data_IF_949281160602
#
_entry.id   IF_949281160602
#
_cell.length_a   1.000
_cell.length_b   1.000
_cell.length_c   1.000
_cell.angle_alpha   90.00
_cell.angle_beta   90.00
_cell.angle_gamma   90.00
#
_symmetry.space_group_name_H-M   'P 1'
#
loop_
_entity.id
_entity.type
_entity.pdbx_description
1 polymer ?
#
# COMPACT_ATOMS: atom_id res chain seq x y z
N UNK A 1 24.37 -24.22 -23.76
CA UNK A 1 25.29 -23.06 -23.60
C UNK A 1 25.39 -23.00 -22.15
N UNK A 2 26.12 -23.44 -21.32
CA UNK A 2 26.13 -23.00 -19.78
C UNK A 2 26.17 -21.36 -19.31
N UNK A 3 25.50 -20.88 -18.29
CA UNK A 3 25.80 -19.41 -17.84
C UNK A 3 25.83 -19.80 -16.41
N UNK A 4 26.93 -19.93 -15.29
CA UNK A 4 26.42 -19.97 -14.42
C UNK A 4 26.70 -18.46 -13.50
N UNK A 5 26.49 -17.68 -13.08
CA UNK A 5 26.42 -16.91 -11.84
C UNK A 5 25.47 -16.54 -10.85
N UNK A 6 25.50 -17.31 -9.75
CA UNK A 6 25.13 -17.08 -8.64
C UNK A 6 26.02 -15.99 -7.50
N UNK A 7 25.38 -15.13 -7.55
CA UNK A 7 25.48 -13.30 -6.57
C UNK A 7 25.51 -14.06 -5.22
N UNK A 8 26.39 -14.18 -4.76
CA UNK A 8 26.76 -14.30 -3.16
C UNK A 8 25.98 -13.29 -2.16
N UNK A 9 25.31 -13.11 -1.18
CA UNK A 9 25.11 -12.03 -0.52
C UNK A 9 24.96 -13.16 1.14
N UNK A 10 26.96 -12.62 1.20
CA UNK A 10 27.30 -12.97 2.88
C UNK A 10 28.42 -12.02 3.09
N UNK A 11 28.26 -11.02 3.14
CA UNK A 11 29.67 -9.57 3.63
C UNK A 11 28.46 -8.30 4.52
N UNK A 12 27.55 -9.09 5.09
CA UNK A 12 26.93 -7.81 6.06
C UNK A 12 26.62 -7.81 7.46
N UNK A 13 27.72 -8.45 8.02
CA UNK A 13 28.10 -9.31 9.17
C UNK A 13 28.75 -8.69 10.44
N UNK A 14 30.16 -8.02 9.53
CA UNK A 14 31.00 -7.60 10.56
C UNK A 14 31.00 -6.55 11.63
N UNK A 15 30.09 -5.65 11.36
CA UNK A 15 29.59 -4.81 12.01
C UNK A 15 30.04 -4.84 13.75
N UNK A 16 28.95 -5.70 14.53
CA UNK A 16 28.31 -6.16 15.51
C UNK A 16 29.59 -6.33 16.40
N UNK A 17 29.90 -7.66 15.71
CA UNK A 17 31.21 -8.01 16.82
C UNK A 17 32.52 -7.07 16.91
N UNK A 18 32.57 -6.04 16.47
CA UNK A 18 33.57 -4.86 16.99
C UNK A 18 33.35 -4.51 17.51
N UNK A 19 31.95 -3.67 17.71
CA UNK A 19 31.23 -3.20 18.62
C UNK A 19 31.37 -3.86 20.37
N UNK A 20 31.22 -5.42 20.25
CA UNK A 20 30.99 -6.09 21.44
C UNK A 20 32.60 -6.06 21.85
N UNK A 21 33.52 -6.39 21.18
CA UNK A 21 34.78 -6.36 21.59
C UNK A 21 35.37 -5.08 22.45
N UNK A 22 35.51 -3.72 21.63
CA UNK A 22 35.17 -2.67 22.53
C UNK A 22 34.54 -2.49 23.49
N UNK A 23 33.43 -2.66 23.89
CA UNK A 23 32.79 -3.04 25.04
C UNK A 23 33.71 -3.75 26.34
N UNK A 24 33.96 -4.98 25.96
CA UNK A 24 34.85 -5.51 27.26
C UNK A 24 36.42 -5.60 27.44
N UNK A 25 36.67 -4.29 26.70
CA UNK A 25 38.01 -3.83 26.88
C UNK A 25 37.57 -2.55 27.44
N UNK A 26 36.42 -1.81 27.82
CA UNK A 26 36.16 -0.77 28.54
C UNK A 26 36.01 -1.57 30.00
N UNK A 27 34.97 -2.45 29.84
CA UNK A 27 34.63 -3.13 31.18
C UNK A 27 35.72 -3.43 32.50
N UNK A 28 36.71 -4.64 31.33
CA UNK A 28 38.17 -4.66 31.78
C UNK A 28 38.92 -3.45 32.57
N UNK A 29 38.85 -2.55 31.98
CA UNK A 29 39.62 -1.21 32.31
C UNK A 29 39.20 -0.40 33.42
N UNK A 30 37.67 -0.75 33.91
CA UNK A 30 37.03 -0.07 34.78
C UNK A 30 37.12 -1.05 36.13
N UNK A 31 37.63 -2.31 36.21
CA UNK A 31 37.43 -3.63 36.97
C UNK A 31 39.08 -3.30 37.72
N UNK A 32 39.91 -2.57 36.92
CA UNK A 32 41.26 -3.10 37.28
C UNK A 32 41.77 -1.26 38.15
N UNK A 33 40.58 -0.35 38.22
CA UNK A 33 40.94 1.04 38.91
C UNK A 33 40.98 0.61 40.56
N UNK A 34 42.29 0.71 40.95
CA UNK A 34 42.28 0.82 42.79
C UNK A 34 40.76 1.82 43.55
N UNK A 35 40.06 1.38 44.20
CA UNK A 35 39.24 2.26 44.86
C UNK A 35 39.66 2.80 45.31
N UNK A 36 39.83 4.71 45.33
CA UNK A 36 39.92 5.40 46.21
C UNK A 36 39.54 5.07 47.73
N UNK A 37 40.47 5.00 49.03
CA UNK A 37 40.32 5.06 50.26
C UNK A 37 39.35 6.06 50.85
N UNK A 38 38.35 5.20 51.40
CA UNK A 38 36.89 5.77 51.79
C UNK A 38 37.05 7.02 52.69
N UNK A 39 36.73 8.42 52.14
CA UNK A 39 36.73 9.30 53.04
C UNK A 39 35.62 9.11 54.51
N UNK A 40 36.30 9.32 55.96
CA UNK A 40 35.86 9.25 57.09
C UNK A 40 33.93 10.13 56.44
N UNK A 41 32.74 8.98 56.76
CA UNK A 41 31.69 9.94 56.99
C UNK A 41 31.53 10.98 57.83
N UNK A 42 31.15 12.16 56.82
CA UNK A 42 30.71 13.16 57.26
C UNK A 42 29.54 13.03 57.84
N UNK A 43 28.65 13.99 58.89
CA UNK A 43 27.35 14.35 59.11
C UNK A 43 26.35 13.94 58.10
N UNK A 44 26.75 14.89 56.99
CA UNK A 44 25.53 14.80 55.47
C UNK A 44 25.57 13.54 54.63
N UNK A 45 26.49 12.32 55.10
CA UNK A 45 26.52 10.81 54.86
C UNK A 45 25.98 9.95 55.68
N UNK A 46 25.85 10.54 56.93
CA UNK A 46 25.19 9.44 58.12
C UNK A 46 23.43 10.09 57.67
N UNK A 47 23.11 11.25 57.31
CA UNK A 47 21.91 11.80 56.80
C UNK A 47 21.68 11.60 55.49
N UNK A 48 22.10 11.36 54.60
CA UNK A 48 22.03 10.53 53.25
C UNK A 48 21.85 8.77 53.26
N UNK A 49 22.52 8.34 54.11
CA UNK A 49 22.42 7.21 54.33
C UNK A 49 21.16 6.52 55.22
N UNK A 50 20.33 7.86 55.78
CA UNK A 50 19.09 7.56 56.36
C UNK A 50 18.53 7.35 55.32
N UNK A 51 17.87 8.37 54.44
CA UNK A 51 17.26 8.45 53.39
C UNK A 51 17.67 7.36 52.25
N UNK A 52 18.48 6.61 51.80
CA UNK A 52 18.70 5.43 50.92
C UNK A 52 18.17 4.97 51.41
N UNK A 53 17.59 4.26 52.85
CA UNK A 53 17.18 3.27 53.26
C UNK A 53 15.28 2.98 52.91
N UNK A 54 15.11 4.59 52.47
CA UNK A 54 13.37 4.71 52.52
C UNK A 54 13.09 4.78 51.17
N UNK A 55 14.04 4.68 50.06
CA UNK A 55 14.23 5.36 49.03
C UNK A 55 13.53 3.71 47.97
N UNK A 56 14.09 2.45 47.76
CA UNK A 56 13.40 1.47 47.51
C UNK A 56 12.35 1.22 47.33
N UNK A 57 11.18 2.22 48.38
CA UNK A 57 10.35 2.01 49.38
C UNK A 57 9.40 3.07 47.59
N UNK A 58 9.91 4.15 47.48
CA UNK A 58 9.54 4.96 46.84
C UNK A 58 9.47 4.58 45.24
N UNK A 59 10.60 3.88 44.86
CA UNK A 59 11.05 3.49 43.60
C UNK A 59 10.21 2.66 42.91
N UNK A 60 9.81 1.57 44.14
CA UNK A 60 8.66 0.86 43.49
C UNK A 60 7.14 1.41 43.08
N UNK A 61 6.97 2.31 43.97
CA UNK A 61 5.75 2.62 43.17
C UNK A 61 5.64 3.81 42.13
N UNK A 62 6.94 4.45 41.76
CA UNK A 62 7.13 5.25 40.66
C UNK A 62 7.56 4.23 39.55
N UNK A 63 8.10 2.95 39.64
CA UNK A 63 8.25 2.05 38.58
C UNK A 63 7.06 1.25 38.37
N UNK A 64 6.07 1.36 39.16
CA UNK A 64 4.81 0.43 39.06
C UNK A 64 3.69 1.94 38.34
N UNK A 65 4.13 3.10 38.12
CA UNK A 65 3.30 4.20 37.75
C UNK A 65 3.95 4.50 36.34
N UNK A 66 5.31 4.29 36.22
CA UNK A 66 5.72 4.79 34.87
C UNK A 66 5.29 3.28 33.84
N UNK A 67 5.48 1.83 34.61
CA UNK A 67 5.04 0.90 33.83
C UNK A 67 3.72 1.18 33.68
N UNK A 68 2.35 0.93 34.40
CA UNK A 68 0.94 1.68 34.19
C UNK A 68 0.80 2.51 33.30
N UNK A 69 1.61 3.51 33.15
CA UNK A 69 1.42 4.84 31.83
C UNK A 69 2.01 4.03 30.95
N UNK A 70 3.15 3.86 30.47
CA UNK A 70 3.86 3.41 29.35
C UNK A 70 2.99 2.05 28.56
N UNK A 71 2.23 0.86 29.55
CA UNK A 71 1.16 -0.12 29.27
C UNK A 71 0.01 0.52 28.62
N UNK A 72 -0.60 2.18 29.00
CA UNK A 72 -1.56 2.55 29.44
C UNK A 72 -1.77 3.39 27.53
N UNK A 73 -0.39 3.81 27.33
CA UNK A 73 -0.07 4.59 25.74
C UNK A 73 0.02 3.63 25.27
N UNK A 74 0.30 2.18 24.89
CA UNK A 74 0.27 1.44 24.14
C UNK A 74 -0.50 0.80 23.76
N UNK A 75 -1.36 0.45 25.25
CA UNK A 75 -2.82 0.01 24.38
C UNK A 75 -3.75 0.74 24.14
N UNK A 76 -4.08 2.65 23.89
CA UNK A 76 -4.32 3.60 24.12
C UNK A 76 -4.19 3.64 22.23
N UNK A 77 -3.08 3.87 21.65
CA UNK A 77 -2.47 3.32 20.64
C UNK A 77 -3.26 2.49 19.50
N UNK A 78 -2.76 1.22 19.86
CA UNK A 78 -3.72 0.16 19.58
C UNK A 78 -4.84 0.09 19.52
N UNK A 79 -6.28 0.33 20.38
CA UNK A 79 -7.44 0.63 20.31
C UNK A 79 -7.57 1.39 18.97
N UNK A 80 -7.37 2.86 19.04
CA UNK A 80 -7.55 4.12 18.15
C UNK A 80 -7.30 3.34 16.34
N UNK A 81 -6.17 2.51 16.61
CA UNK A 81 -5.84 1.80 14.95
C UNK A 81 -7.12 0.73 14.86
N UNK A 82 -7.20 0.16 15.68
CA UNK A 82 -8.28 -1.29 15.60
C UNK A 82 -9.89 -0.31 15.31
N UNK A 83 -10.13 0.76 16.00
CA UNK A 83 -11.33 1.42 16.12
C UNK A 83 -11.54 2.15 14.48
N UNK A 84 -10.11 2.80 13.83
CA UNK A 84 -10.10 3.41 12.73
C UNK A 84 -10.30 2.61 11.54
N UNK A 85 -9.64 1.37 11.41
CA UNK A 85 -10.25 -0.11 10.87
C UNK A 85 -11.22 -0.21 10.99
N UNK A 86 -12.08 -0.30 12.17
CA UNK A 86 -13.80 -0.63 12.19
C UNK A 86 -14.31 0.25 11.31
N UNK A 87 -14.15 1.76 11.44
CA UNK A 87 -14.52 3.06 10.96
C UNK A 87 -14.71 3.12 9.49
N UNK A 88 -13.38 2.60 9.56
CA UNK A 88 -13.23 2.27 7.56
C UNK A 88 -13.79 1.11 6.81
N UNK A 89 -13.76 0.13 7.45
CA UNK A 89 -14.70 -1.15 7.45
C UNK A 89 -16.29 -0.56 7.35
N UNK A 90 -16.88 0.23 8.29
CA UNK A 90 -18.02 0.30 8.45
C UNK A 90 -18.73 1.46 6.94
N UNK A 91 -17.84 2.02 7.41
CA UNK A 91 -18.15 3.50 5.61
C UNK A 91 -17.88 2.74 4.49
N UNK A 92 -16.74 2.05 3.97
CA UNK A 92 -16.83 1.41 3.17
C UNK A 92 -18.02 -0.01 2.85
N UNK A 93 -18.86 -0.39 3.57
CA UNK A 93 -19.71 -1.11 3.66
C UNK A 93 -20.71 -0.43 3.40
N UNK A 94 -20.99 0.64 4.48
CA UNK A 94 -22.13 1.18 3.84
C UNK A 94 -22.33 1.87 2.42
N UNK A 95 -21.21 2.24 1.93
CA UNK A 95 -21.16 2.80 0.68
C UNK A 95 -20.92 1.98 -0.40
N UNK A 96 -20.57 0.46 -0.16
CA UNK A 96 -20.74 -0.65 -0.72
C UNK A 96 -21.93 -1.53 -1.67
N UNK A 97 -22.72 -1.33 0.28
CA UNK A 97 -24.88 -1.51 0.17
C UNK A 97 -25.15 -0.60 -0.93
N UNK A 98 -24.85 0.73 -0.63
CA UNK A 98 -25.66 1.66 -1.62
C UNK A 98 -25.01 1.54 -3.02
N UNK A 99 -24.05 0.92 -3.60
CA UNK A 99 -23.67 0.79 -5.05
C UNK A 99 -24.14 -0.45 -5.15
N UNK A 100 -24.76 -1.36 -4.22
CA UNK A 100 -24.81 -2.94 -4.79
C UNK A 100 -26.66 -2.79 -4.94
N UNK A 101 -27.30 -1.70 -4.05
CA UNK A 101 -28.75 -1.61 -3.92
C UNK A 101 -29.27 -1.38 -5.43
N UNK A 102 -30.31 -2.90 -5.42
CA UNK A 102 -30.60 -3.02 -6.99
C UNK A 102 -31.60 -1.37 -7.33
N UNK A 103 -31.43 -0.93 -8.70
CA UNK A 103 -31.96 0.00 -8.89
C UNK A 103 -31.06 1.27 -8.81
N UNK A 104 -29.89 1.16 -8.17
CA UNK A 104 -29.50 2.34 -7.77
C UNK A 104 -29.37 2.86 -9.24
N UNK A 105 -29.16 4.77 -9.33
CA UNK A 105 -28.74 5.71 -10.36
C UNK A 105 -27.43 5.38 -10.82
N UNK A 106 -27.26 5.54 -11.57
CA UNK A 106 -25.31 6.24 -11.87
C UNK A 106 -24.69 7.12 -11.28
N UNK A 107 -25.97 8.37 -10.78
CA UNK A 107 -25.03 9.29 -9.57
C UNK A 107 -25.58 9.06 -8.48
N UNK A 108 -25.90 8.33 -7.79
CA UNK A 108 -26.21 7.49 -6.47
C UNK A 108 -24.65 6.34 -6.16
N UNK A 109 -24.21 5.41 -7.15
CA UNK A 109 -23.24 4.64 -7.09
C UNK A 109 -21.84 5.78 -7.34
N UNK A 110 -22.01 6.92 -8.12
CA UNK A 110 -20.74 7.40 -8.05
C UNK A 110 -20.82 8.75 -6.98
N UNK A 111 -21.62 8.75 -6.20
CA UNK A 111 -21.20 9.53 -5.29
C UNK A 111 -20.92 8.31 -3.56
N UNK A 112 -21.41 7.21 -4.05
CA UNK A 112 -21.27 6.27 -2.83
C UNK A 112 -19.52 5.68 -2.95
N UNK A 113 -19.02 5.86 -4.45
CA UNK A 113 -18.08 5.44 -4.66
C UNK A 113 -17.08 6.34 -4.07
N UNK A 114 -17.04 7.72 -4.62
CA UNK A 114 -16.06 8.72 -3.79
C UNK A 114 -16.48 8.84 -2.42
N UNK A 115 -17.18 8.56 -1.75
CA UNK A 115 -17.29 8.23 -0.32
C UNK A 115 -16.13 7.11 0.40
N UNK A 116 -16.04 5.77 -1.11
CA UNK A 116 -15.49 5.09 -0.59
C UNK A 116 -13.77 5.36 -1.10
N UNK A 117 -13.90 5.72 -2.24
CA UNK A 117 -12.62 6.71 -2.50
C UNK A 117 -11.63 7.78 -1.58
N UNK A 118 -12.59 8.04 -0.44
CA UNK A 118 -11.85 9.19 0.49
C UNK A 118 -10.91 8.26 1.73
N UNK A 119 -11.38 6.94 1.66
CA UNK A 119 -10.29 6.01 2.47
C UNK A 119 -8.95 5.19 1.61
N UNK A 120 -8.48 6.22 0.23
CA UNK A 120 -7.44 6.12 0.35
C UNK A 120 -7.31 4.63 -0.71
N UNK A 121 -5.47 3.88 -0.26
CA UNK A 121 -5.34 3.13 -0.80
C UNK A 121 -5.99 2.01 -0.53
N UNK A 122 -6.33 1.87 0.67
CA UNK A 122 -7.14 0.58 1.36
C UNK A 122 -8.69 0.89 -0.05
N UNK A 123 -8.92 1.56 -0.31
CA UNK A 123 -10.67 1.45 -0.74
C UNK A 123 -10.16 0.64 -2.98
N UNK A 124 -9.06 1.35 -3.20
CA UNK A 124 -8.71 0.35 -4.35
C UNK A 124 -9.03 -0.95 -4.63
N UNK A 125 -8.82 -1.96 -3.80
CA UNK A 125 -9.67 -3.27 -4.30
C UNK A 125 -10.78 -3.52 -3.99
N UNK A 126 -12.18 -3.02 -3.29
CA UNK A 126 -12.90 -2.88 -3.31
C UNK A 126 -13.52 -2.05 -4.34
N UNK A 127 -13.12 -0.95 -5.19
CA UNK A 127 -13.53 -0.38 -6.29
C UNK A 127 -13.00 -1.35 -7.59
N UNK A 128 -12.12 -1.76 -7.42
CA UNK A 128 -11.53 -2.64 -8.52
C UNK A 128 -12.86 -4.27 -8.63
N UNK A 129 -13.16 -4.53 -7.11
CA UNK A 129 -14.16 -5.86 -7.29
C UNK A 129 -15.46 -5.06 -8.08
N UNK A 130 -15.84 -3.83 -7.24
CA UNK A 130 -17.32 -3.61 -8.16
C UNK A 130 -17.16 -3.06 -9.53
N UNK A 131 -15.63 -2.50 -9.54
CA UNK A 131 -15.55 -2.83 -11.04
C UNK A 131 -16.13 -4.15 -12.11
N UNK A 132 -15.71 -5.06 -11.30
CA UNK A 132 -16.43 -6.25 -11.99
C UNK A 132 -17.39 -6.74 -12.12
N UNK A 133 -18.81 -6.29 -11.46
CA UNK A 133 -20.06 -6.74 -10.99
C UNK A 133 -20.57 -5.88 -12.46
N UNK A 134 -20.32 -4.79 -13.38
CA UNK A 134 -21.24 -4.81 -14.61
C UNK A 134 -21.89 -3.46 -14.34
N UNK A 135 -22.93 -2.88 -14.54
CA UNK A 135 -23.69 -1.70 -15.19
C UNK A 135 -23.14 -0.05 -14.16
N UNK A 136 -24.10 0.15 -13.48
CA UNK A 136 -24.35 1.05 -12.72
C UNK A 136 -23.83 1.01 -11.84
N UNK A 137 -22.57 -0.02 -11.19
CA UNK A 137 -21.39 -0.15 -10.24
C UNK A 137 -20.47 -0.17 -10.80
N UNK A 138 -20.18 -0.31 -12.30
CA UNK A 138 -18.70 -0.49 -12.97
C UNK A 138 -18.70 1.70 -13.14
N UNK A 139 -19.44 1.79 -13.50
CA UNK A 139 -19.50 3.51 -13.70
C UNK A 139 -19.09 4.08 -12.51
N UNK A 140 -19.80 3.62 -11.16
CA UNK A 140 -19.61 4.50 -10.08
C UNK A 140 -17.92 4.33 -9.53
N UNK A 141 -17.29 2.79 -9.71
CA UNK A 141 -16.07 2.22 -9.26
C UNK A 141 -15.16 3.15 -10.07
N UNK A 142 -15.41 3.29 -11.50
CA UNK A 142 -14.27 3.85 -12.39
C UNK A 142 -14.71 5.46 -11.67
N UNK A 143 -15.43 6.05 -11.64
CA UNK A 143 -15.35 7.45 -10.95
C UNK A 143 -14.51 7.43 -9.72
N UNK A 144 -15.17 6.45 -8.83
CA UNK A 144 -14.43 6.38 -7.79
C UNK A 144 -12.32 6.04 -7.72
N UNK A 145 -12.11 5.02 -8.64
CA UNK A 145 -11.13 4.75 -9.01
C UNK A 145 -10.27 6.15 -9.77
N UNK A 146 -11.18 6.75 -10.42
CA UNK A 146 -10.86 8.23 -11.06
C UNK A 146 -10.47 9.01 -9.99
N UNK A 147 -11.24 9.14 -9.02
CA UNK A 147 -10.79 10.28 -7.97
C UNK A 147 -9.48 9.81 -7.27
N UNK A 148 -9.29 8.91 -7.03
CA UNK A 148 -8.06 8.16 -6.52
C UNK A 148 -6.58 7.59 -7.41
N UNK A 149 -7.02 8.21 -9.02
CA UNK A 149 -5.45 8.12 -9.68
C UNK A 149 -5.20 9.67 -9.09
N UNK A 150 -5.77 10.70 -8.29
CA UNK A 150 -5.53 11.98 -7.99
C UNK A 150 -4.36 12.18 -6.93
N UNK A 151 -4.88 11.03 -5.71
CA UNK A 151 -4.09 11.17 -4.88
C UNK A 151 -3.21 9.90 -4.43
N UNK A 152 -3.80 8.70 -5.03
CA UNK A 152 -2.73 7.47 -5.08
C UNK A 152 -2.94 7.00 -6.11
N UNK A 153 -1.85 7.46 -7.44
CA UNK A 153 -2.30 6.93 -8.87
C UNK A 153 -1.39 5.22 -8.32
N UNK A 154 0.15 5.40 -7.93
CA UNK A 154 0.44 4.09 -7.85
C UNK A 154 -0.28 2.68 -7.65
N UNK A 155 -1.01 2.94 -6.70
CA UNK A 155 -1.74 1.97 -6.03
C UNK A 155 -2.94 1.32 -7.08
N UNK A 156 -2.91 2.66 -7.93
CA UNK A 156 -4.62 2.57 -8.81
C UNK A 156 -3.44 1.65 -9.92
N UNK A 157 -2.93 2.05 -10.17
CA UNK A 157 -1.99 1.70 -11.34
C UNK A 157 -2.04 0.32 -11.06
N UNK A 158 -1.37 0.00 -10.02
CA UNK A 158 -0.57 -1.64 -9.48
C UNK A 158 -1.69 -2.75 -9.63
N UNK A 159 -3.05 -2.04 -9.19
CA UNK A 159 -4.36 -3.15 -9.01
C UNK A 159 -4.89 -3.20 -10.22
N UNK A 160 -5.03 -2.16 -11.24
CA UNK A 160 -5.69 -1.94 -11.97
C UNK A 160 -4.63 -2.85 -13.53
N UNK A 161 -3.65 -3.00 -13.38
CA UNK A 161 -2.49 -3.91 -14.22
C UNK A 161 -2.45 -5.01 -14.00
N UNK A 162 -2.87 -5.41 -12.76
CA UNK A 162 -3.38 -6.74 -12.05
C UNK A 162 -4.53 -7.24 -13.09
N UNK A 163 -5.36 -6.50 -12.49
CA UNK A 163 -6.85 -6.62 -13.35
C UNK A 163 -6.47 -7.14 -14.32
N UNK A 164 -6.36 -6.27 -15.37
CA UNK A 164 -5.73 -6.48 -16.67
C UNK A 164 -5.49 -7.72 -17.10
N UNK A 165 -4.00 -7.84 -17.02
CA UNK A 165 -3.42 -9.22 -16.96
C UNK A 165 -4.27 -10.60 -16.56
N UNK A 166 -5.38 -10.25 -15.67
CA UNK A 166 -5.98 -11.42 -15.68
C UNK A 166 -7.70 -11.00 -16.29
N UNK A 167 -7.74 -10.10 -17.47
CA UNK A 167 -8.88 -9.89 -17.65
C UNK A 167 -10.22 -10.91 -18.33
N UNK A 168 -9.35 -12.16 -18.95
CA UNK A 168 -9.39 -12.88 -19.58
C UNK A 168 -10.60 -14.00 -18.84
N UNK A 169 -10.51 -13.83 -17.15
CA UNK A 169 -11.65 -14.59 -16.48
C UNK A 169 -12.71 -13.61 -15.83
N UNK A 170 -12.65 -12.70 -15.44
CA UNK A 170 -13.06 -12.24 -14.64
C UNK A 170 -13.68 -10.42 -15.01
N UNK A 171 -13.52 -10.06 -16.16
CA UNK A 171 -13.88 -8.77 -16.36
C UNK A 171 -14.87 -8.83 -17.67
N UNK A 172 -15.60 -8.44 -17.40
CA UNK A 172 -16.49 -8.18 -18.18
C UNK A 172 -16.24 -7.10 -19.75
N UNK A 173 -16.74 -7.08 -20.84
CA UNK A 173 -16.47 -6.18 -21.54
C UNK A 173 -16.93 -4.57 -21.19
N UNK A 174 -17.65 -3.95 -20.20
CA UNK A 174 -17.75 -2.84 -19.28
C UNK A 174 -16.40 -2.36 -18.31
N UNK A 175 -16.86 -3.51 -17.64
CA UNK A 175 -15.60 -3.09 -16.68
C UNK A 175 -13.75 -3.47 -17.30
N UNK A 176 -13.76 -4.17 -18.33
CA UNK A 176 -12.35 -3.85 -18.99
C UNK A 176 -12.06 -2.56 -19.67
N UNK A 177 -13.13 -1.74 -20.67
CA UNK A 177 -12.99 -0.20 -21.18
C UNK A 177 -12.56 0.62 -19.92
N UNK A 178 -13.42 0.34 -18.73
CA UNK A 178 -13.05 1.07 -17.37
C UNK A 178 -11.66 1.09 -16.78
N UNK A 179 -11.30 0.36 -17.16
CA UNK A 179 -10.89 -0.62 -16.31
C UNK A 179 -8.99 0.61 -17.51
N UNK A 180 -9.54 -0.17 -18.82
CA UNK A 180 -8.12 1.05 -19.55
C UNK A 180 -8.51 2.51 -19.51
N UNK A 181 -9.76 3.19 -19.76
CA UNK A 181 -9.96 4.25 -19.26
C UNK A 181 -9.22 4.79 -18.09
N UNK A 182 -9.27 4.18 -16.60
CA UNK A 182 -9.01 4.48 -15.77
C UNK A 182 -7.55 4.47 -15.69
N UNK A 183 -6.64 3.61 -16.27
CA UNK A 183 -5.34 3.44 -16.54
C UNK A 183 -4.61 4.50 -17.29
N UNK A 184 -5.30 4.54 -18.52
CA UNK A 184 -4.75 6.31 -18.69
C UNK A 184 -5.31 7.09 -18.10
N UNK A 185 -6.06 7.61 -17.31
CA UNK A 185 -6.29 8.51 -16.50
C UNK A 185 -5.76 8.76 -15.63
N UNK A 186 -5.29 7.53 -15.40
CA UNK A 186 -3.94 7.48 -13.72
C UNK A 186 -2.30 7.74 -14.30
N UNK A 187 -2.60 8.41 -16.06
CA UNK A 187 -1.12 8.29 -16.36
C UNK A 187 0.17 7.49 -16.62
N UNK A 188 -0.94 5.81 -16.18
CA UNK A 188 0.02 4.38 -16.16
C UNK A 188 0.70 4.28 -17.15
N UNK A 189 2.19 4.43 -17.00
CA UNK A 189 3.33 4.05 -18.15
C UNK A 189 3.41 2.79 -18.38
N UNK A 190 3.63 2.12 -17.67
CA UNK A 190 3.84 1.05 -16.51
C UNK A 190 2.80 0.04 -17.59
N UNK A 191 1.92 0.15 -18.01
CA UNK A 191 0.77 -0.31 -18.29
C UNK A 191 0.60 -0.78 -19.91
N UNK A 192 1.76 0.24 -20.60
CA UNK A 192 1.45 0.22 -21.66
C UNK A 192 2.12 -1.26 -22.58
N UNK A 193 3.06 -1.32 -22.12
CA UNK A 193 3.37 -2.96 -22.75
C UNK A 193 2.03 -3.97 -22.40
N UNK A 194 1.52 -4.43 -21.44
CA UNK A 194 0.11 -4.94 -21.26
C UNK A 194 -0.84 -4.59 -22.53
N UNK A 195 -0.87 -3.20 -22.56
CA UNK A 195 -1.81 -2.98 -23.39
C UNK A 195 -1.69 -2.76 -24.90
N UNK A 196 -0.16 -3.00 -25.22
CA UNK A 196 -0.39 -3.39 -26.41
C UNK A 196 -0.24 -4.97 -26.83
N UNK A 197 0.04 -5.44 -25.67
CA UNK A 197 0.04 -7.28 -26.07
C UNK A 197 -1.95 -7.82 -26.06
N UNK A 198 -2.44 -6.69 -25.42
CA UNK A 198 -3.99 -6.97 -25.30
C UNK A 198 -4.38 -6.21 -26.73
N UNK A 199 -3.90 -4.94 -27.56
CA UNK A 199 -4.32 -4.51 -28.39
C UNK A 199 -4.57 -5.81 -30.01
N UNK A 200 -2.89 -6.50 -29.77
CA UNK A 200 -2.46 -7.39 -31.01
C UNK A 200 -4.00 -8.59 -30.48
N UNK A 201 -3.94 -9.07 -29.26
CA UNK A 201 -4.93 -10.37 -29.06
C UNK A 201 -6.13 -9.77 -29.33
N UNK A 202 -7.01 -8.61 -29.39
CA UNK A 202 -8.21 -7.98 -29.54
C UNK A 202 -7.99 -7.87 -31.40
N UNK A 203 -7.51 -7.40 -32.14
CA UNK A 203 -6.87 -7.77 -33.37
C UNK A 203 -7.19 -8.64 -33.65
N UNK A 204 -6.51 -9.72 -33.06
CA UNK A 204 -6.94 -11.19 -33.63
C UNK A 204 -8.01 -11.96 -33.45
N UNK A 205 -8.63 -11.99 -32.19
CA UNK A 205 -10.02 -12.19 -32.15
C UNK A 205 -11.06 -11.30 -33.13
N UNK A 206 -10.90 -10.74 -33.69
CA UNK A 206 -11.24 -9.57 -34.03
C UNK A 206 -11.63 -10.18 -35.65
N UNK A 207 -10.52 -10.73 -36.58
CA UNK A 207 -10.22 -11.35 -37.05
C UNK A 207 -10.72 -12.35 -37.31
N UNK A 208 -10.43 -13.27 -36.56
CA UNK A 208 -11.51 -14.27 -36.29
C UNK A 208 -12.85 -14.85 -35.74
N UNK A 209 -13.55 -13.60 -36.41
CA UNK A 209 -15.00 -13.82 -35.68
C UNK A 209 -15.37 -13.63 -34.29
N UNK A 210 -14.34 -13.83 -33.34
CA UNK A 210 -14.57 -13.60 -32.15
C UNK A 210 -14.54 -15.03 -31.79
N UNK A 211 -14.46 -16.57 -32.83
CA UNK A 211 -14.55 -17.68 -32.55
C UNK A 211 -13.51 -18.62 -31.46
N UNK A 212 -12.24 -18.28 -31.71
CA UNK A 212 -10.64 -18.85 -31.34
C UNK A 212 -9.84 -18.18 -30.10
N UNK A 213 -10.59 -16.98 -29.91
CA UNK A 213 -9.74 -16.40 -28.39
C UNK A 213 -10.10 -17.13 -27.15
N UNK A 214 -8.75 -17.51 -26.74
CA UNK A 214 -8.77 -17.46 -25.08
C UNK A 214 -9.41 -16.23 -24.77
N UNK A 215 -10.78 -16.64 -23.63
CA UNK A 215 -11.70 -16.15 -23.31
C UNK A 215 -10.53 -14.27 -23.10
N UNK A 216 -10.38 -13.09 -23.47
CA UNK A 216 -10.05 -12.00 -23.39
C UNK A 216 -10.60 -11.44 -22.34
N UNK A 217 -12.23 -11.77 -22.37
CA UNK A 217 -12.87 -10.94 -21.22
C UNK A 217 -13.95 -12.10 -20.72
N UNK A 218 -14.34 -12.56 -19.17
CA UNK A 218 -15.63 -13.48 -19.04
C UNK A 218 -16.40 -14.29 -19.57
N UNK A 219 -17.00 -13.07 -20.53
CA UNK A 219 -18.49 -13.38 -21.64
C UNK A 219 -17.58 -12.79 -22.70
N UNK A 220 -18.61 -13.48 -24.38
CA UNK A 220 -17.72 -13.47 -25.28
C UNK A 220 -18.54 -12.05 -25.88
N UNK A 221 -17.25 -11.10 -25.96
CA UNK A 221 -17.77 -9.85 -26.58
C UNK A 221 -18.58 -9.92 -27.83
N UNK A 222 -19.80 -8.82 -28.23
CA UNK A 222 -20.11 -8.89 -29.97
C UNK A 222 -19.26 -8.05 -30.33
N UNK A 223 -19.31 -8.26 -31.86
CA UNK A 223 -18.50 -7.42 -32.45
C UNK A 223 -18.25 -6.48 -31.96
N UNK A 224 -19.16 -5.75 -31.31
CA UNK A 224 -19.90 -4.10 -31.69
C UNK A 224 -18.77 -3.99 -30.47
N UNK A 225 -18.63 -4.61 -29.38
CA UNK A 225 -17.98 -4.37 -28.16
C UNK A 225 -16.61 -4.39 -28.63
N UNK A 226 -16.08 -5.59 -29.53
CA UNK A 226 -14.57 -5.42 -29.91
C UNK A 226 -14.02 -4.42 -30.47
N UNK A 227 -14.66 -3.88 -31.29
CA UNK A 227 -14.62 -3.02 -31.66
C UNK A 227 -14.19 -1.59 -31.13
N UNK A 228 -15.32 -1.56 -30.21
CA UNK A 228 -15.31 -0.07 -28.86
C UNK A 228 -13.96 -0.34 -28.49
N UNK A 229 -13.48 -1.98 -27.90
CA UNK A 229 -12.60 -2.24 -27.08
C UNK A 229 -11.17 -2.00 -27.16
N UNK A 230 -10.94 -2.09 -28.59
CA UNK A 230 -9.92 -1.48 -29.50
C UNK A 230 -9.67 -0.14 -29.74
N UNK A 231 -10.88 0.35 -30.05
CA UNK A 231 -10.70 1.62 -30.35
C UNK A 231 -10.48 2.68 -28.48
N UNK A 232 -10.68 1.80 -27.77
CA UNK A 232 -10.49 2.61 -26.37
C UNK A 232 -8.79 2.30 -26.23
N UNK A 233 -8.61 1.01 -26.20
CA UNK A 233 -6.94 0.98 -25.89
C UNK A 233 -6.41 1.35 -27.08
N UNK A 234 -6.41 1.64 -27.83
CA UNK A 234 -5.96 2.64 -29.06
C UNK A 234 -5.44 3.82 -28.17
N UNK A 235 -7.31 4.65 -27.96
CA UNK A 235 -6.51 6.01 -27.25
C UNK A 235 -5.96 5.98 -25.93
N UNK A 236 -6.04 4.72 -25.42
CA UNK A 236 -5.29 4.47 -24.08
C UNK A 236 -3.74 4.71 -24.58
N UNK A 237 -3.78 3.57 -25.46
CA UNK A 237 -1.95 3.76 -25.89
C UNK A 237 -1.96 5.03 -25.98
N UNK A 238 -2.35 5.39 -27.18
CA UNK A 238 -2.16 7.19 -27.70
C UNK A 238 -1.54 8.56 -27.04
N UNK A 239 -3.01 8.04 -25.24
CA UNK A 239 -2.49 9.26 -24.39
C UNK A 239 -1.04 8.72 -23.39
N UNK A 240 -0.89 7.59 -23.36
CA UNK A 240 0.00 7.28 -22.41
C UNK A 240 1.44 7.22 -22.97
N UNK A 241 1.49 7.43 -24.66
CA UNK A 241 2.67 7.55 -25.57
C UNK A 241 2.76 8.81 -25.20
N UNK A 242 1.69 10.03 -25.47
CA UNK A 242 1.79 11.58 -25.33
C UNK A 242 2.33 11.84 -24.20
N UNK A 243 2.67 11.47 -22.89
CA UNK A 243 3.03 12.38 -21.89
C UNK A 243 4.76 11.98 -22.00
N UNK A 244 5.24 13.38 -21.77
CA UNK A 244 6.83 13.50 -21.76
C UNK A 244 7.06 12.40 -20.58
N UNK A 245 8.39 11.84 -20.97
CA UNK A 245 8.67 10.84 -20.16
C UNK A 245 9.16 10.93 -19.07
N UNK A 246 8.48 10.73 -17.82
CA UNK A 246 7.96 11.55 -16.59
C UNK A 246 9.49 10.67 -16.16
N UNK A 247 9.88 10.18 -16.43
CA UNK A 247 11.58 9.05 -15.82
C UNK A 247 12.25 10.59 -15.32
N UNK A 248 12.49 11.52 -15.54
CA UNK A 248 12.93 13.04 -15.37
C UNK A 248 11.87 12.89 -13.73
N UNK A 249 11.39 13.43 -13.48
CA UNK A 249 10.94 13.51 -12.26
C UNK A 249 10.97 12.77 -11.18
N UNK A 250 10.85 11.52 -11.15
CA UNK A 250 10.87 10.40 -10.06
C UNK A 250 12.43 10.67 -9.58
N UNK A 251 13.69 11.08 -9.83
CA UNK A 251 15.01 11.38 -9.53
C UNK A 251 15.19 12.32 -8.98
N UNK A 252 13.97 13.39 -9.00
CA UNK A 252 14.20 14.33 -8.13
C UNK A 252 13.45 14.72 -6.64
N UNK A 253 12.40 13.49 -6.58
CA UNK A 253 11.78 13.41 -5.40
C UNK A 253 12.38 12.72 -4.01
N UNK A 254 12.95 11.99 -4.29
CA UNK A 254 13.43 11.29 -3.48
C UNK A 254 14.36 11.20 -2.52
N UNK A 255 14.49 12.39 -2.20
CA UNK A 255 15.48 13.13 -1.25
C UNK A 255 15.32 14.01 -0.86
N UNK A 256 14.56 13.70 0.55
CA UNK A 256 14.56 14.88 1.81
C UNK A 256 13.66 14.05 3.18
N UNK A 257 14.78 13.30 3.98
CA UNK A 257 14.43 12.73 5.28
C UNK A 257 14.12 14.24 6.05
N UNK A 258 13.11 14.03 6.67
CA UNK A 258 13.22 15.07 7.75
C UNK A 258 13.40 14.07 8.92
#
# INVERSE_FOLDING_TARGET
MPNPRVSSPLARGCGVGQRLRAIDLRLGKLESAPSPPAPAPGVVARLLGGLVSAWPQLFSSVVMLVLGFAVKDSVDIAIRQQQLQQNFAAGARSGLEQMTREGAGPEVTKQAAAVIASFGSAAVMPLVNELRAGGNRTVGAEAGLGALTLTEPEAVCSALRRALAHSGQWLQAEAYMATVRTLALADCTDALAVLRDHRVRLGAASAAGGETTRPLMEQRPTPQQLKSAIEEVDKAIALLEALPDRRWGRWLGRGSPA
#
